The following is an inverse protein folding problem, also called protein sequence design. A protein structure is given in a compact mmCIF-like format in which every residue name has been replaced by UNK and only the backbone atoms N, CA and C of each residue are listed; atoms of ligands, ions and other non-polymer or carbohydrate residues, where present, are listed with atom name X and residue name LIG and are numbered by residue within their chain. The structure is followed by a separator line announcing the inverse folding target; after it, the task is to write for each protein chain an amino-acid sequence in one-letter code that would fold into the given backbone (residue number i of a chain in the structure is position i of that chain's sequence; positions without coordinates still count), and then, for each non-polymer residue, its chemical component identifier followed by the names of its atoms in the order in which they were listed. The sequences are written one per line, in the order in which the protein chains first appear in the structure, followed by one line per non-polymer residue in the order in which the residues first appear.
data_IF_819740429106
#
_entry.id   IF_819740429106
#
_cell.length_a   1.000
_cell.length_b   1.000
_cell.length_c   1.000
_cell.angle_alpha   90.00
_cell.angle_beta   90.00
_cell.angle_gamma   90.00
#
_symmetry.space_group_name_H-M   'P 1'
#
loop_
_entity.id
_entity.type
_entity.pdbx_description
1 polymer ?
#
# COMPACT_ATOMS: atom_id res chain seq x y z
N UNK A 1 8.81 4.72 -23.82
CA UNK A 1 7.77 4.94 -22.79
C UNK A 1 6.38 4.03 -23.09
N UNK A 2 6.42 2.52 -22.42
CA UNK A 2 5.68 2.00 -22.71
C UNK A 2 4.58 1.48 -21.47
N UNK A 3 4.94 1.90 -20.59
CA UNK A 3 4.35 1.42 -19.50
C UNK A 3 3.16 2.32 -19.13
N UNK A 4 3.11 4.05 -19.65
CA UNK A 4 2.21 4.82 -19.56
C UNK A 4 1.53 4.60 -20.77
N UNK A 5 1.53 3.58 -21.58
CA UNK A 5 0.28 3.33 -22.57
C UNK A 5 -0.57 2.30 -22.18
N UNK A 6 0.60 1.99 -21.43
CA UNK A 6 -0.32 -0.06 -20.95
C UNK A 6 -0.78 1.00 -19.80
N UNK A 7 -0.28 1.29 -18.87
CA UNK A 7 -1.55 2.63 -18.08
C UNK A 7 -3.06 3.04 -18.07
N UNK A 8 -2.73 3.67 -19.25
CA UNK A 8 -3.31 4.54 -19.81
C UNK A 8 -4.45 4.26 -20.34
N UNK A 9 -3.91 2.41 -21.08
CA UNK A 9 -4.90 1.52 -21.79
C UNK A 9 -5.97 1.13 -20.60
N UNK A 10 -5.33 0.39 -19.40
CA UNK A 10 -5.89 -0.36 -19.01
C UNK A 10 -6.81 0.24 -17.57
N UNK A 11 -6.72 1.79 -17.30
CA UNK A 11 -7.25 2.94 -17.13
C UNK A 11 -8.63 3.10 -18.08
N UNK A 12 -8.25 3.34 -19.25
CA UNK A 12 -9.77 3.41 -19.85
C UNK A 12 -10.64 2.04 -20.48
N UNK A 13 -9.85 0.98 -19.86
CA UNK A 13 -10.60 -0.55 -20.30
C UNK A 13 -11.64 -0.17 -19.00
N UNK A 14 -10.49 -0.32 -17.53
CA UNK A 14 -11.60 -0.07 -16.93
C UNK A 14 -12.77 1.02 -16.18
N UNK A 15 -12.08 2.40 -16.85
CA UNK A 15 -14.04 3.23 -16.48
C UNK A 15 -14.80 2.54 -17.91
N UNK A 16 -14.55 2.05 -18.99
CA UNK A 16 -15.50 1.58 -20.20
C UNK A 16 -16.18 0.24 -19.26
N UNK A 17 -15.56 -0.62 -18.62
CA UNK A 17 -16.13 -1.86 -18.01
C UNK A 17 -17.12 -1.02 -16.71
N UNK A 18 -16.79 0.18 -15.92
CA UNK A 18 -17.24 0.60 -14.64
C UNK A 18 -18.66 1.40 -15.17
N UNK A 19 -18.36 1.81 -16.59
CA UNK A 19 -19.86 2.24 -17.46
C UNK A 19 -20.97 1.04 -17.89
N UNK A 20 -20.20 -0.21 -18.33
CA UNK A 20 -20.88 -1.42 -18.76
C UNK A 20 -21.67 -1.75 -17.24
N UNK A 21 -20.87 -2.07 -16.04
CA UNK A 21 -21.83 -2.09 -14.85
C UNK A 21 -22.57 -1.39 -14.47
N UNK A 22 -22.58 -0.04 -14.54
CA UNK A 22 -23.92 0.46 -14.57
C UNK A 22 -24.65 1.19 -15.61
N UNK A 23 -24.64 0.58 -17.03
CA UNK A 23 -25.70 0.64 -17.57
C UNK A 23 -26.79 -1.16 -17.40
N UNK A 24 -25.86 -1.92 -16.87
CA UNK A 24 -26.27 -3.26 -16.71
C UNK A 24 -27.00 -3.09 -15.37
N UNK A 25 -26.76 -2.53 -14.35
CA UNK A 25 -27.40 -2.16 -12.65
C UNK A 25 -28.88 -1.22 -12.88
N UNK A 26 -28.48 -0.32 -14.21
CA UNK A 26 -29.63 0.36 -14.77
C UNK A 26 -30.85 -0.11 -15.08
N UNK A 27 -30.66 -0.87 -16.40
CA UNK A 27 -31.29 -2.55 -16.93
C UNK A 27 -31.95 -3.21 -15.76
N UNK A 28 -31.15 -3.69 -15.18
CA UNK A 28 -31.58 -4.43 -14.04
C UNK A 28 -32.76 -3.89 -13.14
N UNK A 29 -32.39 -2.80 -12.68
CA UNK A 29 -33.29 -1.70 -11.99
C UNK A 29 -34.55 -1.56 -12.82
N UNK A 30 -34.70 -0.90 -14.08
CA UNK A 30 -35.79 -0.93 -14.85
C UNK A 30 -36.54 -2.01 -14.75
N UNK A 31 -36.14 -3.42 -14.95
CA UNK A 31 -36.76 -4.53 -14.73
C UNK A 31 -37.08 -4.99 -13.68
N UNK A 32 -36.71 -4.59 -12.67
CA UNK A 32 -37.49 -4.48 -11.12
C UNK A 32 -38.28 -4.07 -11.22
N UNK A 33 -38.18 -3.08 -11.71
CA UNK A 33 -39.00 -1.77 -11.33
C UNK A 33 -40.80 -2.40 -12.36
N UNK A 34 -40.45 -2.39 -13.74
CA UNK A 34 -41.67 -3.03 -14.44
C UNK A 34 -42.54 -4.63 -13.70
N UNK A 35 -41.41 -4.88 -13.06
CA UNK A 35 -41.49 -6.31 -12.53
C UNK A 35 -42.72 -6.02 -10.86
N UNK A 36 -42.33 -4.90 -10.46
CA UNK A 36 -42.99 -4.20 -9.12
C UNK A 36 -44.24 -3.56 -10.12
N UNK A 37 -44.18 -2.62 -10.63
CA UNK A 37 -45.31 -1.99 -11.45
C UNK A 37 -46.88 -2.61 -11.77
N UNK A 38 -46.42 -4.05 -13.12
CA UNK A 38 -47.07 -5.02 -13.12
C UNK A 38 -47.75 -6.08 -11.80
N UNK A 39 -47.05 -6.49 -10.82
CA UNK A 39 -47.49 -6.96 -9.21
C UNK A 39 -48.03 -6.20 -8.82
N UNK A 40 -48.03 -4.43 -8.47
CA UNK A 40 -48.81 -3.54 -7.94
C UNK A 40 -50.24 -3.70 -9.31
N UNK A 41 -50.45 -3.31 -9.78
CA UNK A 41 -51.26 -3.59 -11.47
C UNK A 41 -52.09 -4.82 -10.99
N UNK A 42 -51.67 -6.28 -10.56
CA UNK A 42 -52.12 -7.42 -10.54
C UNK A 42 -52.74 -7.75 -9.11
N UNK A 43 -52.53 -6.19 -8.07
CA UNK A 43 -52.56 -6.66 -6.49
C UNK A 43 -54.14 -5.95 -6.90
N UNK A 44 -53.93 -4.69 -7.04
CA UNK A 44 -55.58 -4.25 -7.22
C UNK A 44 -56.25 -4.40 -8.00
N UNK A 45 -56.40 -6.05 -8.93
CA UNK A 45 -57.39 -6.77 -9.91
C UNK A 45 -57.84 -7.72 -8.73
N UNK A 46 -57.36 -8.51 -7.92
CA UNK A 46 -57.38 -10.10 -7.13
C UNK A 46 -57.28 -9.79 -5.93
N UNK A 47 -58.49 -8.84 -5.12
CA UNK A 47 -59.17 -9.15 -4.22
C UNK A 47 -60.07 -9.92 -3.80
N UNK A 48 -60.55 -11.16 -5.02
CA UNK A 48 -61.38 -12.07 -5.19
C UNK A 48 -60.78 -13.31 -5.51
N UNK A 49 -60.86 -14.14 -4.51
CA UNK A 49 -60.68 -15.97 -5.14
C UNK A 49 -59.52 -16.74 -5.47
N UNK A 50 -59.16 -17.65 -3.78
CA UNK A 50 -58.72 -18.72 -4.22
C UNK A 50 -57.30 -19.34 -4.70
N UNK A 51 -57.35 -20.49 -3.54
CA UNK A 51 -56.31 -21.66 -3.79
C UNK A 51 -55.35 -21.85 -5.15
N UNK A 52 -53.86 -22.85 -4.89
CA UNK A 52 -53.35 -22.87 -5.64
C UNK A 52 -51.88 -23.54 -5.23
N UNK A 53 -51.69 -25.02 -5.09
CA UNK A 53 -49.96 -25.25 -4.89
C UNK A 53 -49.73 -25.25 -6.19
N UNK A 54 -48.15 -25.27 -5.95
CA UNK A 54 -47.36 -25.96 -6.55
C UNK A 54 -45.85 -25.87 -6.48
N UNK A 55 -45.48 -26.99 -6.55
CA UNK A 55 -43.96 -27.15 -6.29
C UNK A 55 -42.71 -26.79 -7.50
N UNK A 56 -41.50 -26.53 -7.35
CA UNK A 56 -40.58 -26.14 -8.44
C UNK A 56 -39.05 -26.57 -7.74
N UNK A 57 -38.18 -27.51 -8.00
CA UNK A 57 -36.94 -28.09 -7.35
C UNK A 57 -35.73 -26.39 -7.76
N UNK A 58 -34.50 -26.82 -7.09
CA UNK A 58 -33.04 -25.79 -6.36
C UNK A 58 -32.44 -26.48 -7.23
N UNK A 59 -31.62 -26.04 -8.23
CA UNK A 59 -30.43 -26.81 -8.89
C UNK A 59 -29.28 -26.19 -8.37
N UNK A 60 -28.19 -26.35 -7.66
CA UNK A 60 -27.13 -26.27 -7.08
C UNK A 60 -26.20 -26.23 -8.01
N UNK A 61 -25.01 -25.59 -8.75
CA UNK A 61 -24.32 -25.65 -9.54
C UNK A 61 -22.73 -25.21 -8.70
N UNK A 62 -21.85 -26.68 -8.43
CA UNK A 62 -20.77 -26.94 -7.68
C UNK A 62 -19.70 -25.64 -8.99
N UNK A 63 -18.59 -24.75 -8.23
CA UNK A 63 -18.01 -24.27 -9.01
C UNK A 63 -16.37 -25.05 -8.54
N UNK A 64 -15.31 -26.00 -9.11
CA UNK A 64 -14.14 -26.70 -9.13
C UNK A 64 -12.52 -25.33 -8.42
N UNK A 65 -12.76 -26.21 -7.20
CA UNK A 65 -11.51 -25.35 -6.74
C UNK A 65 -10.20 -25.87 -7.15
N UNK A 66 -9.37 -24.63 -7.80
CA UNK A 66 -8.08 -24.87 -8.52
C UNK A 66 -6.90 -24.77 -7.09
N UNK A 67 -6.53 -25.70 -6.95
CA UNK A 67 -5.33 -25.62 -5.89
C UNK A 67 -4.26 -24.65 -6.71
N UNK A 68 -4.25 -23.33 -6.13
CA UNK A 68 -2.74 -23.31 -5.99
C UNK A 68 -1.48 -23.75 -5.96
N UNK A 69 -0.34 -24.00 -7.15
CA UNK A 69 0.82 -24.65 -6.82
C UNK A 69 1.78 -23.62 -6.08
N UNK A 70 2.20 -23.86 -5.11
CA UNK A 70 3.16 -23.22 -4.47
C UNK A 70 4.40 -22.83 -4.81
N UNK A 71 5.00 -22.37 -5.38
CA UNK A 71 6.10 -22.07 -6.01
C UNK A 71 7.27 -21.81 -4.73
N UNK A 72 7.63 -22.91 -4.41
CA UNK A 72 8.99 -22.80 -3.10
C UNK A 72 10.32 -22.66 -4.44
N UNK A 73 10.33 -21.68 -4.53
CA UNK A 73 12.23 -20.75 -4.77
C UNK A 73 12.43 -20.55 -3.65
N UNK A 74 13.40 -21.87 -3.28
CA UNK A 74 14.54 -21.74 -2.09
C UNK A 74 15.63 -20.48 -3.03
N UNK A 75 15.28 -19.04 -2.36
CA UNK A 75 16.31 -17.83 -2.42
C UNK A 75 17.32 -18.08 -2.08
N UNK A 76 18.61 -18.62 -2.71
CA UNK A 76 19.83 -18.37 -2.64
C UNK A 76 20.74 -17.02 -2.87
N UNK A 77 19.63 -15.70 -2.40
CA UNK A 77 20.07 -14.38 -2.18
C UNK A 77 21.09 -14.12 -1.23
N UNK A 78 21.80 -14.87 -0.22
CA UNK A 78 21.98 -13.72 0.78
C UNK A 78 23.40 -15.39 1.27
N UNK A 79 24.49 -14.92 0.27
CA UNK A 79 25.59 -15.94 0.89
C UNK A 79 26.65 -14.65 1.57
N UNK A 80 27.04 -15.65 2.40
CA UNK A 80 27.64 -15.02 3.67
C UNK A 80 28.56 -13.62 3.92
N UNK A 81 29.16 -13.61 2.26
CA UNK A 81 29.67 -12.61 1.72
C UNK A 81 29.06 -11.06 1.80
N UNK A 82 28.10 -11.02 1.98
CA UNK A 82 27.22 -9.87 2.11
C UNK A 82 27.01 -9.55 3.90
N UNK A 83 27.28 -9.72 4.75
CA UNK A 83 28.03 -9.73 6.13
C UNK A 83 28.47 -8.54 6.41
N UNK A 84 29.62 -7.65 5.40
CA UNK A 84 30.35 -6.65 5.14
C UNK A 84 29.77 -5.52 4.42
N UNK A 85 28.64 -5.91 3.43
CA UNK A 85 27.88 -4.65 2.70
C UNK A 85 26.58 -4.28 3.79
N UNK A 86 26.82 -3.00 4.78
CA UNK A 86 25.40 -2.14 5.56
C UNK A 86 25.00 -1.55 4.17
N UNK A 87 23.77 -2.24 4.07
CA UNK A 87 22.70 -2.27 2.83
C UNK A 87 21.57 -0.89 3.61
N UNK A 88 21.35 0.26 2.96
CA UNK A 88 20.22 1.09 2.93
C UNK A 88 19.00 0.69 2.35
N UNK A 89 18.05 0.52 2.44
CA UNK A 89 16.79 -0.06 2.06
C UNK A 89 15.60 0.96 2.19
N UNK A 90 14.57 0.90 1.03
CA UNK A 90 13.93 1.98 1.38
C UNK A 90 12.35 1.36 0.99
N UNK A 91 11.24 1.94 2.04
CA UNK A 91 10.29 0.98 1.67
C UNK A 91 9.38 2.64 1.22
N UNK A 92 8.11 2.36 0.24
CA UNK A 92 7.27 3.34 0.55
C UNK A 92 5.80 3.10 0.47
N UNK A 93 5.46 3.36 1.27
CA UNK A 93 3.50 2.99 1.47
C UNK A 93 2.93 4.75 2.11
N UNK A 94 2.51 5.03 1.11
CA UNK A 94 1.76 6.37 1.33
C UNK A 94 0.76 6.93 1.58
N UNK A 95 -0.58 6.10 1.30
CA UNK A 95 -1.51 6.10 1.87
C UNK A 95 -1.80 5.49 3.01
N UNK A 96 -3.28 5.64 3.93
CA UNK A 96 -3.34 4.95 5.36
C UNK A 96 -2.26 5.48 6.09
N UNK A 97 -3.17 5.49 8.12
CA UNK A 97 -2.50 5.69 8.48
C UNK A 97 -1.01 4.71 9.25
N UNK A 98 -0.01 4.94 8.90
CA UNK A 98 1.23 4.42 9.35
C UNK A 98 1.91 4.31 10.81
N UNK A 99 1.79 3.46 11.78
CA UNK A 99 2.52 4.09 13.11
C UNK A 99 2.81 2.71 13.34
N UNK A 100 3.82 2.57 13.92
CA UNK A 100 4.55 1.30 14.31
C UNK A 100 4.20 0.82 15.17
N UNK A 101 3.40 1.19 16.52
CA UNK A 101 2.46 0.81 17.38
C UNK A 101 0.85 1.25 17.51
N UNK A 102 0.51 0.20 18.25
CA UNK A 102 -1.11 0.40 18.58
C UNK A 102 -2.16 0.88 16.73
N UNK A 103 -1.68 0.20 15.99
CA UNK A 103 -2.03 0.47 14.73
C UNK A 103 -3.85 0.97 14.85
N UNK A 104 -4.48 1.82 13.61
CA UNK A 104 -5.70 1.98 13.55
C UNK A 104 -6.49 0.78 12.69
N UNK A 105 -5.88 -0.33 12.66
CA UNK A 105 -6.70 -1.70 11.81
C UNK A 105 -8.02 -1.25 11.51
N UNK A 106 -8.31 -1.91 10.17
CA UNK A 106 -9.73 -1.69 10.20
C UNK A 106 -10.64 -0.13 10.06
N UNK A 107 -9.81 1.05 10.52
CA UNK A 107 -10.44 2.47 10.63
C UNK A 107 -10.78 2.37 9.56
N UNK A 108 -10.74 1.94 8.04
CA UNK A 108 -11.02 2.87 7.24
C UNK A 108 -10.42 1.91 5.73
N UNK A 109 -11.00 2.07 4.07
CA UNK A 109 -10.20 1.11 3.49
C UNK A 109 -8.71 0.97 2.97
N UNK A 110 -8.12 2.65 3.68
CA UNK A 110 -6.86 2.45 3.64
C UNK A 110 -5.81 2.18 4.57
N UNK A 111 -6.46 1.51 5.84
CA UNK A 111 -5.32 1.35 6.98
C UNK A 111 -6.24 -0.24 7.38
N UNK A 112 -5.07 -1.24 6.69
CA UNK A 112 -5.60 -2.12 6.89
C UNK A 112 -4.81 -3.31 6.74
N UNK A 113 -4.37 -4.53 6.64
CA UNK A 113 -3.42 -5.60 6.26
C UNK A 113 -2.44 -5.23 5.54
N UNK A 114 -2.12 -4.50 4.90
CA UNK A 114 -1.26 -3.73 4.25
C UNK A 114 -0.21 -2.86 4.46
N UNK A 115 -1.24 -1.98 5.74
CA UNK A 115 -0.06 -1.05 6.46
C UNK A 115 0.59 -2.08 7.60
N UNK A 116 -0.04 -3.04 8.16
CA UNK A 116 0.65 -3.83 9.17
C UNK A 116 1.85 -4.63 8.51
N UNK A 117 1.48 -5.18 7.09
CA UNK A 117 2.78 -5.94 6.34
C UNK A 117 3.74 -5.28 6.66
N UNK A 118 3.77 -3.75 5.95
CA UNK A 118 4.59 -3.00 5.58
C UNK A 118 5.88 -2.70 6.65
N UNK A 119 5.02 -2.76 7.61
CA UNK A 119 5.60 -2.12 9.11
C UNK A 119 6.28 -2.85 9.80
N UNK A 120 5.79 -4.23 9.93
CA UNK A 120 6.58 -5.92 9.94
C UNK A 120 7.59 -5.88 9.36
N UNK A 121 7.56 -5.72 7.78
CA UNK A 121 8.36 -6.10 7.06
C UNK A 121 9.73 -5.24 6.97
N UNK A 122 8.82 -4.03 7.78
CA UNK A 122 10.83 -3.05 7.59
C UNK A 122 10.94 -3.90 8.83
N UNK A 123 10.41 -3.84 9.93
CA UNK A 123 11.29 -4.34 11.13
C UNK A 123 12.30 -6.05 10.96
N UNK A 124 11.36 -6.85 10.11
CA UNK A 124 12.03 -7.88 9.89
C UNK A 124 13.18 -7.67 9.04
N UNK A 125 13.09 -7.27 8.15
CA UNK A 125 14.16 -6.46 7.10
C UNK A 125 15.44 -5.71 7.87
N UNK A 126 15.48 -5.09 8.61
CA UNK A 126 16.20 -4.41 9.39
C UNK A 126 16.94 -5.58 10.63
N UNK A 127 16.31 -6.59 11.31
CA UNK A 127 17.18 -7.75 11.62
C UNK A 127 17.89 -8.48 10.59
N UNK A 128 17.65 -8.56 9.48
CA UNK A 128 18.44 -9.45 8.52
C UNK A 128 20.06 -9.12 8.23
N UNK A 129 20.86 -9.82 8.20
CA UNK A 129 22.47 -9.94 8.26
C UNK A 129 22.46 -8.77 7.28
N UNK A 130 23.60 -7.84 7.25
CA UNK A 130 23.81 -7.19 5.95
C UNK A 130 22.93 -5.89 6.08
N UNK A 131 21.67 -5.66 6.36
CA UNK A 131 20.97 -4.71 6.45
C UNK A 131 21.40 -3.46 7.74
N UNK A 132 21.66 -2.61 7.19
CA UNK A 132 21.89 -1.73 8.18
C UNK A 132 20.66 -0.34 8.85
N UNK A 133 19.67 -0.19 7.84
CA UNK A 133 18.85 0.62 8.57
C UNK A 133 18.07 0.70 6.80
N UNK A 134 16.53 0.76 7.51
CA UNK A 134 15.24 0.11 6.39
C UNK A 134 14.47 1.85 7.03
N UNK A 135 14.62 2.26 5.62
CA UNK A 135 13.31 4.06 5.89
C UNK A 135 12.16 3.36 5.30
N UNK A 136 10.99 3.89 5.78
CA UNK A 136 9.44 3.40 5.81
C UNK A 136 8.95 4.66 5.82
N UNK A 137 8.74 4.99 3.90
CA UNK A 137 8.24 6.69 3.52
C UNK A 137 7.06 6.54 3.72
N UNK A 138 6.38 7.29 4.35
CA UNK A 138 4.63 7.81 4.58
C UNK A 138 4.36 9.10 4.45
N UNK A 139 3.55 9.54 4.52
CA UNK A 139 2.72 10.89 4.49
C UNK A 139 2.82 11.39 5.69
N UNK A 140 3.01 12.80 5.94
CA UNK A 140 3.25 13.46 7.38
C UNK A 140 1.93 14.08 7.68
N UNK A 141 0.81 13.59 8.40
CA UNK A 141 -0.51 14.49 8.44
C UNK A 141 -0.75 15.05 9.99
N UNK A 142 -1.04 16.21 9.92
CA UNK A 142 -0.54 17.18 11.62
C UNK A 142 -2.40 17.59 11.38
N UNK A 143 -3.43 16.45 11.68
CA UNK A 143 -4.77 16.73 11.44
C UNK A 143 -5.35 16.32 13.25
N UNK A 144 -6.05 17.34 13.58
CA UNK A 144 -6.63 17.61 14.92
C UNK A 144 -7.71 16.08 14.54
N UNK A 145 -7.84 15.44 13.78
CA UNK A 145 -9.00 14.47 13.58
C UNK A 145 -8.54 12.65 13.67
N UNK A 146 -6.94 13.18 14.17
CA UNK A 146 -5.86 11.71 14.20
C UNK A 146 -5.18 11.90 15.24
N UNK A 147 -4.62 10.59 15.74
CA UNK A 147 -3.48 10.85 16.65
C UNK A 147 -2.54 11.29 16.39
N UNK A 148 -1.89 12.75 17.21
CA UNK A 148 -1.21 13.67 16.70
C UNK A 148 0.33 12.67 16.48
N UNK A 149 0.84 11.81 16.57
CA UNK A 149 1.69 10.60 16.38
C UNK A 149 1.97 10.43 15.10
N UNK A 150 1.02 10.71 13.86
CA UNK A 150 0.79 10.70 12.45
C UNK A 150 1.60 12.39 12.29
N UNK A 151 1.70 12.98 12.97
CA UNK A 151 2.34 14.24 12.97
C UNK A 151 3.76 14.24 12.95
N UNK A 152 4.50 13.38 13.94
CA UNK A 152 5.89 13.18 13.84
C UNK A 152 7.00 12.73 12.66
N UNK A 153 7.77 13.47 12.42
CA UNK A 153 8.57 12.94 11.36
C UNK A 153 9.70 11.57 11.49
N UNK A 154 9.79 10.93 12.39
CA UNK A 154 10.63 10.41 12.48
C UNK A 154 9.86 9.39 13.87
N UNK A 155 9.92 7.98 13.28
CA UNK A 155 9.54 7.25 14.22
C UNK A 155 10.36 6.14 14.14
N UNK A 156 10.85 5.87 15.05
CA UNK A 156 11.57 4.35 15.30
C UNK A 156 11.24 2.79 15.55
N UNK A 157 11.01 2.04 14.77
CA UNK A 157 10.70 0.82 14.89
C UNK A 157 11.23 -0.47 15.47
N UNK A 158 12.73 -0.68 15.02
CA UNK A 158 13.51 -1.18 15.96
C UNK A 158 14.91 -0.67 15.76
N UNK A 159 15.61 -1.14 16.46
CA UNK A 159 16.96 -1.10 16.65
C UNK A 159 17.78 -1.84 15.62
N UNK A 160 18.95 -1.52 15.17
CA UNK A 160 19.50 -2.58 14.69
C UNK A 160 19.99 -3.83 15.25
N UNK A 161 20.50 -5.09 15.00
CA UNK A 161 21.31 -5.80 15.84
C UNK A 161 21.98 -5.53 16.95
N UNK A 162 21.30 -5.70 17.81
CA UNK A 162 21.84 -5.61 19.34
C UNK A 162 23.23 -7.02 19.66
N UNK A 163 23.99 -7.18 18.63
CA UNK A 163 25.09 -8.42 18.94
C UNK A 163 25.80 -7.30 20.16
N UNK A 164 25.45 -8.23 21.35
CA UNK A 164 26.18 -6.91 22.55
C UNK A 164 27.74 -7.72 22.58
N UNK A 165 28.60 -7.94 21.60
CA UNK A 165 29.55 -7.70 20.98
C UNK A 165 30.02 -6.99 20.28
N UNK A 166 29.52 -6.15 19.15
CA UNK A 166 29.75 -5.30 18.37
C UNK A 166 29.84 -3.94 18.49
N UNK A 167 30.43 -3.09 19.01
CA UNK A 167 30.37 -1.68 19.20
C UNK A 167 30.40 -1.42 17.62
N UNK A 168 29.91 -1.61 16.24
CA UNK A 168 29.84 -1.17 15.24
C UNK A 168 28.40 -0.72 14.71
N UNK A 169 27.25 -0.82 16.04
CA UNK A 169 26.36 -0.35 15.70
C UNK A 169 25.87 0.71 15.37
N UNK A 170 26.37 1.67 14.68
CA UNK A 170 26.09 2.88 14.31
C UNK A 170 24.66 3.67 14.69
N UNK A 171 24.51 4.61 14.77
CA UNK A 171 23.31 5.28 15.57
C UNK A 171 22.15 5.56 14.92
N UNK A 172 22.61 5.22 13.45
CA UNK A 172 21.29 5.37 12.35
C UNK A 172 20.29 3.82 12.16
N UNK A 173 21.11 2.69 12.54
CA UNK A 173 21.18 1.40 12.46
C UNK A 173 19.57 1.17 12.93
N UNK A 174 18.66 0.34 11.79
CA UNK A 174 17.94 -0.13 12.09
C UNK A 174 16.62 0.22 11.16
N UNK A 175 14.97 0.34 11.68
CA UNK A 175 14.16 0.53 10.82
C UNK A 175 13.39 1.98 11.42
N UNK A 176 13.17 2.44 10.52
CA UNK A 176 12.73 4.05 11.09
C UNK A 176 11.30 3.89 10.00
N UNK A 177 10.11 4.63 10.62
CA UNK A 177 8.95 5.21 10.06
C UNK A 177 9.56 6.76 9.63
N UNK A 178 10.01 7.03 8.32
CA UNK A 178 9.64 8.23 7.60
C UNK A 178 8.73 9.45 6.82
N UNK A 179 7.78 9.72 7.76
CA UNK A 179 7.09 10.68 7.79
C UNK A 179 7.30 11.88 6.48
N UNK A 180 7.41 12.29 5.36
CA UNK A 180 7.31 12.89 4.75
C UNK A 180 6.00 14.12 4.32
N UNK A 181 6.43 15.37 4.39
CA UNK A 181 4.79 16.47 4.59
C UNK A 181 4.48 16.43 3.11
N UNK A 182 3.41 16.34 2.51
CA UNK A 182 2.95 16.39 1.17
C UNK A 182 1.31 16.77 1.00
N UNK A 183 1.52 17.97 0.44
CA UNK A 183 -0.27 17.57 -0.07
C UNK A 183 -1.06 18.44 1.29
N UNK A 184 -2.13 18.82 1.42
CA UNK A 184 -2.68 19.27 3.02
C UNK A 184 -2.12 18.40 3.88
N UNK A 185 -1.33 19.22 4.66
CA UNK A 185 -1.22 18.67 6.13
C UNK A 185 -2.16 18.66 6.97
N UNK A 186 -2.97 19.58 7.32
CA UNK A 186 -4.26 19.45 8.12
C UNK A 186 -5.15 18.58 8.06
N UNK A 187 -5.32 17.47 7.40
CA UNK A 187 -6.31 16.80 6.90
C UNK A 187 -5.86 15.27 6.36
N UNK A 188 -6.61 14.47 6.84
CA UNK A 188 -6.14 13.03 5.98
C UNK A 188 -6.88 13.19 5.00
N UNK A 189 -6.71 12.31 3.79
CA UNK A 189 -6.76 11.94 2.66
C UNK A 189 -6.84 10.53 1.96
N UNK A 190 -8.14 9.80 1.34
CA UNK A 190 -7.89 8.97 0.81
C UNK A 190 -7.00 8.64 -0.14
N UNK A 191 -6.40 7.19 -0.57
CA UNK A 191 -5.72 7.19 -1.34
C UNK A 191 -5.81 7.91 -2.97
N UNK A 192 -6.95 7.79 -3.24
CA UNK A 192 -7.68 8.34 -4.53
C UNK A 192 -7.23 9.85 -4.59
N UNK A 193 -6.91 10.68 -3.86
CA UNK A 193 -7.05 11.89 -3.89
C UNK A 193 -5.25 12.75 -3.60
N UNK A 194 -4.26 11.44 -3.51
CA UNK A 194 -3.53 11.59 -3.39
C UNK A 194 -2.80 11.70 -4.55
N UNK A 195 -2.85 11.62 -5.52
CA UNK A 195 -2.21 11.67 -7.13
C UNK A 195 -1.47 12.87 -7.34
N UNK A 196 -2.64 14.09 -7.41
CA UNK A 196 -2.04 15.17 -7.60
C UNK A 196 -0.59 16.01 -6.44
N UNK A 197 -0.28 15.19 -5.62
CA UNK A 197 0.77 15.53 -4.77
C UNK A 197 1.72 14.65 -4.23
N UNK A 198 1.45 14.05 -5.54
CA UNK A 198 2.82 12.68 -5.29
C UNK A 198 4.29 13.38 -5.91
N UNK A 199 4.32 14.43 -7.02
CA UNK A 199 5.61 14.90 -7.09
C UNK A 199 6.37 15.51 -5.68
N UNK A 200 5.36 16.47 -5.13
CA UNK A 200 5.93 16.74 -3.89
C UNK A 200 5.98 15.83 -3.09
N UNK A 201 5.56 14.90 -2.73
CA UNK A 201 6.03 13.45 -2.23
C UNK A 201 7.65 13.03 -2.49
N UNK A 202 7.61 13.17 -4.00
CA UNK A 202 9.03 12.89 -4.74
C UNK A 202 10.06 13.43 -4.11
N UNK A 203 9.80 15.15 -4.36
CA UNK A 203 11.21 16.39 -4.34
C UNK A 203 11.55 15.92 -2.66
N UNK A 204 10.27 15.62 -1.77
CA UNK A 204 10.43 15.63 0.20
C UNK A 204 11.36 14.59 -0.18
N UNK A 205 10.64 13.31 -0.54
CA UNK A 205 11.71 12.19 -0.87
C UNK A 205 12.96 12.04 -1.03
N UNK A 206 13.60 12.76 -2.07
CA UNK A 206 14.30 12.64 -2.64
C UNK A 206 15.58 13.45 -1.71
N UNK A 207 14.93 14.83 -0.88
CA UNK A 207 15.81 15.60 -0.68
C UNK A 207 16.39 14.69 1.17
N UNK A 208 14.97 14.16 2.03
CA UNK A 208 15.66 12.84 2.46
C UNK A 208 16.79 12.25 2.18
N UNK A 209 16.78 11.30 1.19
CA UNK A 209 17.61 10.03 0.59
C UNK A 209 19.23 10.80 0.13
N UNK A 210 18.83 12.36 -0.32
CA UNK A 210 20.28 12.78 -0.30
C UNK A 210 21.21 13.28 0.83
N UNK A 211 20.00 14.19 2.09
CA UNK A 211 20.96 13.86 3.16
C UNK A 211 20.82 12.68 3.62
N UNK A 212 20.31 11.20 4.31
CA UNK A 212 20.86 10.07 4.22
C UNK A 212 21.64 9.71 3.56
N UNK A 213 22.16 9.57 2.49
CA UNK A 213 23.42 8.91 1.51
C UNK A 213 24.20 9.75 2.69
N UNK A 214 24.70 10.93 3.16
CA UNK A 214 25.77 11.55 3.61
C UNK A 214 26.18 11.46 4.71
N UNK A 215 24.94 11.27 5.56
CA UNK A 215 25.10 10.86 7.00
C UNK A 215 25.57 8.79 7.48
N UNK A 216 24.76 8.67 6.20
CA UNK A 216 25.64 7.14 6.21
C UNK A 216 26.84 7.05 5.52
N UNK A 217 27.22 7.56 4.60
CA UNK A 217 28.55 7.61 3.91
C UNK A 217 29.68 8.00 4.95
N UNK A 218 29.23 8.91 6.28
CA UNK A 218 30.47 9.14 7.02
C UNK A 218 30.37 7.97 8.07
N UNK A 219 29.22 7.28 8.53
CA UNK A 219 28.93 6.04 9.73
C UNK A 219 29.51 4.81 9.21
N UNK A 220 29.32 5.07 7.79
CA UNK A 220 28.90 3.42 7.36
C UNK A 220 29.72 3.02 5.92
N UNK A 221 29.72 4.60 5.38
CA UNK A 221 30.68 4.11 3.76
C UNK A 221 31.56 4.60 3.52
N UNK A 222 32.64 4.59 4.97
CA UNK A 222 34.25 5.08 4.29
C UNK A 222 34.50 6.65 4.06
N UNK A 223 33.13 7.50 4.73
CA UNK A 223 33.25 8.30 3.62
C UNK A 223 32.68 8.83 2.26
N UNK A 224 32.66 7.55 1.74
CA UNK A 224 31.75 7.67 0.42
C UNK A 224 30.24 8.27 0.57
N UNK A 225 29.04 8.67 0.24
CA UNK A 225 28.07 8.42 -0.07
C UNK A 225 27.30 6.94 -0.35
N UNK A 226 26.27 6.67 1.01
CA UNK A 226 25.72 5.39 0.72
C UNK A 226 24.18 5.99 0.48
N UNK A 227 24.43 4.97 -0.81
CA UNK A 227 22.70 5.06 -2.03
C UNK A 227 21.75 4.34 -1.48
N UNK A 228 20.26 3.74 -1.39
CA UNK A 228 19.71 3.01 -1.56
C UNK A 228 19.97 1.86 -2.21
N UNK A 229 20.08 1.17 -1.81
CA UNK A 229 20.12 -0.67 -2.53
C UNK A 229 19.03 -1.02 -3.24
N UNK A 230 17.23 -1.20 -2.66
CA UNK A 230 16.51 -1.25 -3.08
C UNK A 230 15.46 0.24 -2.80
N UNK A 231 14.52 0.42 -3.61
CA UNK A 231 13.14 1.43 -3.39
C UNK A 231 12.38 0.39 -3.79
N UNK A 232 11.72 0.16 -2.81
CA UNK A 232 10.18 -0.98 -2.85
C UNK A 232 8.74 0.04 -2.61
N UNK A 233 8.17 0.05 -3.71
CA UNK A 233 7.30 0.79 -3.63
C UNK A 233 5.64 0.09 -3.18
N UNK A 234 4.99 -0.02 -2.40
CA UNK A 234 3.50 -0.88 -1.93
C UNK A 234 2.39 0.03 -2.13
N UNK A 235 2.01 -0.80 -3.10
CA UNK A 235 0.48 0.26 -3.93
C UNK A 235 1.06 0.77 -5.17
N UNK A 236 -0.17 1.58 -5.81
CA UNK A 236 0.46 2.22 -7.05
C UNK A 236 0.68 3.77 -7.04
N UNK A 237 0.00 4.64 -6.26
CA UNK A 237 0.97 5.88 -5.52
C UNK A 237 2.42 5.77 -5.14
N UNK A 238 2.76 4.78 -4.15
CA UNK A 238 4.56 4.04 -4.14
C UNK A 238 4.93 3.60 -5.52
N UNK A 239 4.09 2.67 -6.23
CA UNK A 239 4.61 2.42 -7.42
C UNK A 239 5.22 3.31 -8.13
N UNK A 240 4.66 4.56 -8.61
CA UNK A 240 5.25 5.66 -9.51
C UNK A 240 6.09 6.16 -8.86
N UNK A 241 5.87 6.82 -7.28
CA UNK A 241 7.08 7.55 -6.58
C UNK A 241 7.91 6.41 -6.87
N UNK A 242 8.18 5.24 -6.50
CA UNK A 242 9.16 4.94 -6.69
C UNK A 242 10.03 4.63 -8.08
N UNK A 243 9.37 4.88 -8.90
CA UNK A 243 9.68 4.98 -10.53
C UNK A 243 10.34 6.25 -10.93
N UNK A 244 9.90 7.27 -10.22
CA UNK A 244 10.18 8.55 -10.14
C UNK A 244 11.48 8.72 -9.65
N UNK A 245 11.72 7.98 -8.35
CA UNK A 245 12.76 8.54 -7.46
C UNK A 245 14.09 7.08 -7.89
N UNK A 246 13.99 6.70 -8.73
CA UNK A 246 14.73 5.59 -9.25
C UNK A 246 15.32 6.38 -10.54
N UNK A 247 14.25 6.84 -11.25
CA UNK A 247 14.76 7.41 -12.25
C UNK A 247 15.43 8.88 -11.67
N UNK A 248 15.70 9.61 -10.69
CA UNK A 248 16.55 10.90 -10.61
C UNK A 248 17.79 10.76 -9.59
N UNK A 249 17.60 9.31 -8.89
CA UNK A 249 18.84 8.27 -8.19
C UNK A 249 19.99 8.02 -9.02
N UNK A 250 19.54 7.88 -10.52
CA UNK A 250 20.35 6.91 -11.52
C UNK A 250 20.94 8.13 -12.59
#
# INVERSE_FOLDING_TARGET
NMCWRIWHLARKKKQVEGEEIQRLAYRRWEREQGRRDATEDLSEELSEGEKGDGVGEIIQIETPQKKIQRINSTLELWSDDKKEKKLYIILLSLHGLVRGENMELGRDSDTGGQIKYVVELARALAKMPGVYRVDLFTRQISSTEIDWSYGEPTEMLSAGQEDENDDSTGESSGAYIIRIPFGPRDKYLEKELLWPHIQEFVDGALAHILNMSKVLGEQVGDGQPVWPYVIHGHYADAGDSAALLSGALN
#
